data_IF_578942887549
#
_entry.id   IF_578942887549
#
_cell.length_a   1.000
_cell.length_b   1.000
_cell.length_c   1.000
_cell.angle_alpha   90.00
_cell.angle_beta   90.00
_cell.angle_gamma   90.00
#
_symmetry.space_group_name_H-M   'P 1'
#
loop_
_entity.id
_entity.type
_entity.pdbx_description
1 polymer ?
#
# COMPACT_ATOMS: atom_id res chain seq x y z
N UNK A 1 17.32 -6.71 22.03
CA UNK A 1 17.66 -5.67 21.84
C UNK A 1 17.62 -5.15 20.29
N UNK A 2 16.80 -5.50 19.68
CA UNK A 2 16.38 -5.69 18.41
C UNK A 2 17.58 -4.12 17.91
N UNK A 3 18.86 -3.98 17.95
CA UNK A 3 19.82 -2.98 17.40
C UNK A 3 19.27 -2.43 16.07
N UNK A 4 18.75 -2.49 14.88
CA UNK A 4 18.39 -2.05 13.69
C UNK A 4 16.85 -1.06 14.01
N UNK A 5 16.17 -1.03 14.80
CA UNK A 5 14.66 0.06 14.87
C UNK A 5 14.84 0.88 15.39
N UNK A 6 14.03 1.93 15.69
CA UNK A 6 13.52 3.17 16.33
C UNK A 6 12.18 3.05 16.41
N UNK A 7 11.70 2.52 17.57
CA UNK A 7 10.21 2.32 17.93
C UNK A 7 9.70 3.53 18.34
N UNK A 8 8.06 4.01 18.05
CA UNK A 8 7.26 4.32 18.13
C UNK A 8 5.97 4.00 18.68
N UNK A 9 5.24 5.27 18.93
CA UNK A 9 3.96 4.96 19.27
C UNK A 9 2.96 5.79 18.34
N UNK A 10 1.35 5.13 18.08
CA UNK A 10 0.86 5.59 16.96
C UNK A 10 0.12 6.58 18.12
N UNK A 11 0.13 8.06 17.40
CA UNK A 11 -0.72 9.01 18.27
C UNK A 11 -1.83 9.40 17.39
N UNK A 12 -2.25 9.44 16.24
CA UNK A 12 -3.27 9.50 15.25
C UNK A 12 -3.49 9.18 14.09
N UNK A 13 -3.86 8.18 13.60
CA UNK A 13 -4.36 7.46 11.98
C UNK A 13 -5.67 8.76 11.46
N UNK A 14 -5.19 9.01 10.51
CA UNK A 14 -6.37 10.00 9.45
C UNK A 14 -6.25 8.89 7.78
N UNK A 15 -7.58 8.28 7.90
CA UNK A 15 -7.52 7.48 6.39
C UNK A 15 -7.79 8.37 5.18
N UNK A 16 -6.98 7.99 4.37
CA UNK A 16 -7.49 8.76 2.71
C UNK A 16 -7.43 7.37 1.73
N UNK A 17 -8.26 8.03 0.34
CA UNK A 17 -8.30 7.66 -0.34
C UNK A 17 -7.37 5.90 -0.99
N UNK A 18 -6.34 6.12 -0.73
CA UNK A 18 -4.94 5.98 -1.19
C UNK A 18 -4.11 5.22 -0.30
N UNK A 19 -3.62 6.25 0.97
CA UNK A 19 -3.12 6.02 1.89
C UNK A 19 -3.66 6.40 3.09
N UNK A 20 -2.89 5.75 4.56
CA UNK A 20 -3.49 6.32 5.91
C UNK A 20 -2.14 7.05 5.98
N UNK A 21 -2.74 8.51 6.98
CA UNK A 21 -1.78 9.25 7.79
C UNK A 21 -1.42 9.10 8.99
N UNK A 22 -0.53 8.96 9.52
CA UNK A 22 -0.18 8.26 10.66
C UNK A 22 1.01 9.32 11.58
N UNK A 23 0.56 10.01 12.80
CA UNK A 23 1.51 10.60 13.35
C UNK A 23 2.01 9.63 14.39
N UNK A 24 3.54 9.86 14.68
CA UNK A 24 3.78 9.04 15.75
C UNK A 24 5.36 9.87 16.77
N UNK A 25 5.06 9.13 17.40
CA UNK A 25 5.79 9.40 19.32
C UNK A 25 6.76 8.60 19.32
N UNK A 26 8.42 9.09 19.18
CA UNK A 26 9.31 8.27 19.15
C UNK A 26 9.18 7.84 20.78
N UNK A 27 9.80 6.29 21.60
CA UNK A 27 9.63 6.10 22.36
C UNK A 27 11.03 6.44 22.80
N UNK A 28 11.65 7.63 23.59
CA UNK A 28 12.33 7.53 24.47
C UNK A 28 12.72 6.20 25.80
N UNK A 29 13.61 5.68 25.85
CA UNK A 29 13.89 4.39 26.51
C UNK A 29 14.78 5.59 27.67
N UNK A 30 14.70 6.11 27.54
CA UNK A 30 15.19 7.41 29.07
C UNK A 30 14.25 8.41 29.15
N UNK A 31 13.37 8.34 30.35
CA UNK A 31 12.56 9.36 31.08
C UNK A 31 13.16 10.81 30.97
N UNK A 32 12.67 11.39 30.34
CA UNK A 32 13.03 13.12 30.13
C UNK A 32 11.53 13.58 30.54
N UNK A 33 11.03 14.54 31.19
CA UNK A 33 10.17 14.78 31.72
C UNK A 33 9.98 16.27 31.15
N UNK A 34 10.61 16.52 29.81
CA UNK A 34 10.57 17.40 29.54
C UNK A 34 8.75 17.26 28.58
N UNK A 35 7.42 18.24 28.81
CA UNK A 35 6.42 17.68 27.74
C UNK A 35 6.61 18.78 26.58
N UNK A 36 7.39 19.80 25.95
CA UNK A 36 7.74 20.53 25.41
C UNK A 36 8.05 19.94 23.77
N UNK A 37 8.52 19.36 23.68
CA UNK A 37 9.40 18.63 22.62
C UNK A 37 8.66 17.45 22.10
N UNK A 38 7.16 17.63 22.07
CA UNK A 38 6.51 16.70 21.07
C UNK A 38 6.52 16.72 19.63
N UNK A 39 7.48 16.73 18.80
CA UNK A 39 8.01 16.34 17.73
C UNK A 39 7.32 15.32 17.14
N UNK A 40 6.16 15.12 16.91
CA UNK A 40 6.01 13.83 16.23
C UNK A 40 6.05 14.01 14.68
N UNK A 41 6.22 12.52 14.79
CA UNK A 41 6.82 12.36 12.87
C UNK A 41 5.53 11.97 11.78
N UNK A 42 5.27 12.83 11.21
CA UNK A 42 4.23 12.30 10.03
C UNK A 42 4.35 11.49 8.96
N UNK A 43 3.84 10.35 8.85
CA UNK A 43 4.23 9.47 7.96
C UNK A 43 2.77 8.80 6.88
N UNK A 44 2.93 8.66 5.38
CA UNK A 44 2.07 7.86 4.55
C UNK A 44 1.96 6.41 4.71
N UNK A 45 1.49 5.72 5.34
CA UNK A 45 1.57 4.36 4.60
C UNK A 45 0.57 3.91 4.02
N UNK A 46 0.36 2.69 3.18
CA UNK A 46 -1.04 2.53 2.47
C UNK A 46 -2.13 1.96 3.33
N UNK A 47 -2.73 2.38 2.60
CA UNK A 47 -4.58 2.24 2.97
C UNK A 47 -4.98 1.17 3.47
N UNK A 48 -4.32 -0.10 3.02
CA UNK A 48 -4.57 -1.64 3.60
C UNK A 48 -3.98 -1.76 4.89
N UNK A 49 -2.69 -0.84 5.32
CA UNK A 49 -1.91 -1.62 6.47
C UNK A 49 -2.97 -1.58 7.64
N UNK A 50 -2.36 -2.85 8.28
CA UNK A 50 -3.15 -3.13 9.48
C UNK A 50 -2.40 -2.34 10.23
N UNK A 51 -2.85 -1.26 10.91
CA UNK A 51 -2.69 -0.26 12.30
C UNK A 51 -3.34 -0.17 13.26
N UNK A 52 -3.59 -1.01 14.48
CA UNK A 52 -4.50 -0.68 15.23
C UNK A 52 -3.84 0.69 16.75
N UNK A 53 -4.70 1.51 17.24
CA UNK A 53 -4.38 2.31 18.34
C UNK A 53 -3.14 1.13 19.38
N UNK A 54 -2.78 0.25 19.52
CA UNK A 54 -2.35 -0.17 20.50
C UNK A 54 -0.96 -1.01 20.07
N UNK A 55 -1.22 -0.66 18.67
CA UNK A 55 0.49 -1.42 18.16
C UNK A 55 1.54 -0.57 18.12
N UNK A 56 2.63 -1.43 18.45
CA UNK A 56 4.08 -0.65 17.81
C UNK A 56 4.43 -0.18 16.47
N UNK A 57 5.06 0.97 16.44
CA UNK A 57 5.15 1.27 14.89
C UNK A 57 7.03 1.15 14.56
N UNK A 58 7.89 -0.07 14.18
CA UNK A 58 9.54 -0.23 13.78
C UNK A 58 9.61 0.80 12.47
N UNK A 59 10.11 1.40 13.22
CA UNK A 59 11.02 2.33 11.79
C UNK A 59 12.81 1.62 11.44
N UNK A 60 13.11 1.44 10.39
CA UNK A 60 14.68 0.53 10.04
C UNK A 60 15.23 2.14 10.14
N UNK A 61 16.23 1.60 10.86
CA UNK A 61 17.01 2.63 11.44
C UNK A 61 18.12 2.99 9.64
N UNK A 62 18.20 1.77 9.09
CA UNK A 62 18.41 1.51 7.78
C UNK A 62 18.18 2.44 6.27
N UNK A 63 16.86 2.14 6.70
CA UNK A 63 16.34 2.62 5.86
C UNK A 63 14.75 2.84 6.24
N UNK A 64 14.88 4.69 6.08
CA UNK A 64 13.38 4.80 7.17
C UNK A 64 12.08 4.60 6.00
N UNK A 65 12.02 4.33 4.67
CA UNK A 65 10.62 3.24 4.26
C UNK A 65 10.43 2.45 4.67
N UNK A 66 11.19 1.62 5.34
CA UNK A 66 10.90 0.46 5.53
C UNK A 66 10.12 0.33 6.98
N UNK A 67 8.77 0.42 7.42
CA UNK A 67 7.98 0.39 8.50
C UNK A 67 7.14 -1.07 8.53
N UNK A 68 7.62 -1.37 9.76
CA UNK A 68 6.89 -2.37 10.27
C UNK A 68 6.05 -2.11 11.42
N UNK A 69 5.07 -2.57 11.73
CA UNK A 69 4.18 -2.47 12.57
C UNK A 69 4.40 -4.22 13.99
N UNK A 70 3.89 -4.11 15.27
CA UNK A 70 4.33 -4.97 16.08
C UNK A 70 3.55 -4.84 17.13
N UNK A 71 2.93 -5.96 17.69
CA UNK A 71 1.86 -6.19 18.85
C UNK A 71 2.54 -7.27 19.79
N UNK A 72 3.17 -7.46 20.55
CA UNK A 72 3.97 -7.90 21.31
C UNK A 72 4.55 -9.05 21.06
N UNK A 73 4.89 -10.23 20.97
CA UNK A 73 6.50 -11.88 20.74
C UNK A 73 6.13 -11.95 19.50
N UNK A 74 4.98 -11.66 18.39
CA UNK A 74 5.28 -11.87 16.81
C UNK A 74 5.98 -11.16 16.70
N UNK A 75 6.55 -11.53 15.16
CA UNK A 75 7.13 -10.81 13.98
C UNK A 75 6.67 -9.50 13.63
N UNK A 76 7.66 -8.76 13.22
CA UNK A 76 7.53 -7.26 13.25
C UNK A 76 7.03 -7.66 11.45
N UNK A 77 5.40 -6.94 10.90
CA UNK A 77 4.71 -7.13 9.78
C UNK A 77 5.05 -5.79 8.97
N UNK A 78 5.90 -5.75 7.88
CA UNK A 78 5.69 -4.92 7.03
C UNK A 78 4.15 -4.12 6.28
N UNK A 79 4.65 -2.62 6.57
CA UNK A 79 3.32 -1.76 6.32
C UNK A 79 4.05 -0.78 5.21
N UNK A 80 4.77 -1.03 5.37
CA UNK A 80 5.60 0.08 3.77
C UNK A 80 6.97 -0.21 3.67
N UNK A 81 7.83 -0.25 1.99
CA UNK A 81 6.56 0.28 1.33
C UNK A 81 5.41 -0.19 0.98
N UNK A 82 4.66 0.15 -0.45
CA UNK A 82 3.62 -0.77 -0.97
C UNK A 82 4.41 -1.43 -1.66
N UNK A 83 3.50 -2.72 -2.15
CA UNK A 83 3.82 -3.89 -3.12
C UNK A 83 4.66 -3.34 -4.41
N UNK A 84 5.62 -3.53 -4.63
CA UNK A 84 6.09 -3.30 -6.15
C UNK A 84 7.10 -4.33 -6.46
N UNK A 85 6.56 -5.01 -7.81
CA UNK A 85 7.39 -6.03 -8.28
C UNK A 85 7.61 -6.20 -9.58
N UNK A 86 8.73 -6.33 -9.72
CA UNK A 86 9.24 -5.95 -11.06
C UNK A 86 9.81 -7.92 -11.65
N UNK A 87 9.17 -7.89 -13.30
CA UNK A 87 9.65 -9.32 -13.59
C UNK A 87 10.23 -9.21 -15.38
N UNK A 88 10.90 -9.27 -15.71
CA UNK A 88 11.37 -9.25 -17.39
C UNK A 88 10.73 -10.52 -18.16
N UNK A 89 9.81 -10.22 -18.93
CA UNK A 89 9.64 -11.21 -19.94
C UNK A 89 10.03 -11.27 -21.81
N UNK A 90 9.63 -12.30 -21.94
CA UNK A 90 10.29 -11.89 -23.08
C UNK A 90 8.44 -12.20 -23.77
N UNK A 91 8.31 -11.17 -24.57
CA UNK A 91 6.80 -11.13 -25.84
C UNK A 91 6.85 -11.05 -27.17
N UNK A 92 6.51 -11.41 -27.77
CA UNK A 92 6.97 -10.96 -29.22
C UNK A 92 8.40 -10.95 -29.75
N UNK A 93 8.78 -11.46 -29.21
CA UNK A 93 10.82 -11.79 -29.41
C UNK A 93 11.31 -10.44 -28.82
N UNK A 94 10.75 -9.69 -28.09
CA UNK A 94 11.55 -8.45 -27.18
C UNK A 94 11.15 -8.67 -26.03
N UNK A 95 12.11 -7.81 -25.15
CA UNK A 95 12.49 -7.95 -23.80
C UNK A 95 11.35 -6.89 -23.28
N UNK A 96 10.49 -7.21 -22.03
CA UNK A 96 9.67 -5.84 -21.80
C UNK A 96 9.82 -6.09 -20.26
N UNK A 97 9.74 -5.08 -19.62
CA UNK A 97 9.43 -4.89 -18.28
C UNK A 97 8.31 -5.18 -17.82
N UNK A 98 7.72 -5.81 -17.10
CA UNK A 98 6.32 -5.63 -16.25
C UNK A 98 6.63 -5.16 -15.13
N UNK A 99 5.61 -4.27 -14.35
CA UNK A 99 5.73 -3.81 -13.07
C UNK A 99 4.57 -4.05 -12.19
N UNK A 100 4.43 -4.77 -11.32
CA UNK A 100 3.16 -4.94 -10.50
C UNK A 100 3.43 -4.40 -9.36
N UNK A 101 1.85 -3.17 -9.30
CA UNK A 101 2.12 -2.12 -7.89
C UNK A 101 0.90 -2.14 -7.01
N UNK A 102 0.60 -2.46 -6.04
CA UNK A 102 -0.36 -1.50 -4.96
C UNK A 102 -0.59 0.09 -5.78
N UNK A 103 -1.80 0.86 -5.44
CA UNK A 103 -2.37 1.82 -6.12
C UNK A 103 -1.36 2.84 -5.11
N UNK A 104 -0.72 3.82 -5.80
CA UNK A 104 0.20 4.83 -4.76
C UNK A 104 -0.59 5.96 -4.71
N UNK A 105 -0.89 6.48 -6.06
CA UNK A 105 -0.87 7.80 -6.97
C UNK A 105 -2.55 8.31 -7.58
N UNK A 106 -2.74 9.00 -7.81
CA UNK A 106 -3.69 9.27 -8.59
C UNK A 106 -3.50 8.70 -10.47
N UNK A 107 -2.60 8.92 -11.12
CA UNK A 107 -2.28 8.51 -12.04
C UNK A 107 -2.31 6.76 -11.89
N UNK A 108 -2.22 5.80 -11.04
CA UNK A 108 -2.57 4.68 -10.44
C UNK A 108 -4.18 4.61 -11.14
N UNK A 109 -5.14 5.23 -9.61
CA UNK A 109 -6.22 5.04 -10.27
C UNK A 109 -7.04 5.61 -11.28
N UNK A 110 -6.37 6.72 -12.06
CA UNK A 110 -6.75 6.66 -12.88
C UNK A 110 -6.56 5.56 -14.06
N UNK A 111 -5.32 4.94 -14.24
CA UNK A 111 -5.37 3.62 -15.04
C UNK A 111 -6.00 2.55 -14.57
N UNK A 112 -5.89 2.08 -13.24
CA UNK A 112 -7.01 1.43 -13.06
C UNK A 112 -8.83 1.76 -13.47
N UNK A 113 -9.19 2.88 -13.48
CA UNK A 113 -10.33 2.99 -13.62
C UNK A 113 -10.57 2.83 -14.90
N UNK A 114 -9.47 3.46 -16.17
CA UNK A 114 -9.60 3.20 -17.88
C UNK A 114 -9.40 1.81 -17.56
N UNK A 115 -8.61 0.71 -16.96
CA UNK A 115 -8.30 -0.51 -17.26
C UNK A 115 -9.76 -1.56 -16.77
N UNK A 116 -10.47 -0.97 -15.98
CA UNK A 116 -11.60 -1.61 -15.41
C UNK A 116 -13.35 -1.46 -16.08
N UNK A 117 -13.36 -0.36 -17.01
CA UNK A 117 -13.70 0.08 -18.39
C UNK A 117 -13.92 -1.41 -19.07
N UNK A 118 -13.21 -2.19 -19.45
CA UNK A 118 -12.75 -2.92 -20.41
C UNK A 118 -13.15 -4.52 -20.06
N UNK A 119 -13.50 -4.89 -18.40
CA UNK A 119 -13.66 -5.56 -17.77
C UNK A 119 -15.00 -6.27 -17.89
N UNK A 120 -16.11 -5.53 -18.35
CA UNK A 120 -17.44 -5.77 -18.61
C UNK A 120 -18.08 -5.81 -19.85
N UNK A 121 -17.05 -5.43 -21.41
CA UNK A 121 -17.86 -5.90 -22.31
C UNK A 121 -18.57 -6.92 -22.82
N UNK A 122 -18.49 -8.01 -22.18
CA UNK A 122 -19.83 -8.87 -22.06
C UNK A 122 -20.57 -9.19 -21.65
N UNK A 123 -21.24 -7.79 -20.65
CA UNK A 123 -22.64 -8.14 -20.50
C UNK A 123 -22.92 -6.64 -19.76
N UNK A 124 -23.46 -5.77 -20.79
CA UNK A 124 -24.09 -4.76 -20.44
C UNK A 124 -24.46 -3.86 -21.34
N UNK A 125 -25.26 -4.19 -23.22
CA UNK A 125 -26.57 -4.01 -23.19
C UNK A 125 -27.55 -3.36 -22.04
N UNK A 126 -27.66 -2.24 -22.08
CA UNK A 126 -28.44 -1.73 -21.03
C UNK A 126 -28.22 -1.08 -19.06
N UNK A 127 -27.25 -0.14 -19.11
CA UNK A 127 -27.68 0.77 -18.89
C UNK A 127 -27.12 2.03 -18.60
N UNK A 128 -28.11 2.66 -19.44
CA UNK A 128 -27.44 4.22 -19.13
C UNK A 128 -27.20 4.73 -17.20
N UNK A 129 -26.10 4.60 -17.32
CA UNK A 129 -25.56 5.23 -15.62
C UNK A 129 -25.12 6.59 -15.64
N UNK A 130 -25.59 7.51 -15.53
CA UNK A 130 -24.60 9.01 -15.22
C UNK A 130 -23.18 9.00 -15.17
N UNK A 131 -22.40 9.51 -15.66
CA UNK A 131 -20.39 9.50 -15.68
C UNK A 131 -20.29 10.04 -14.46
N UNK A 132 -20.70 10.16 -13.31
CA UNK A 132 -20.33 10.63 -11.88
C UNK A 132 -20.48 9.85 -11.13
N UNK A 133 -19.86 8.92 -11.08
CA UNK A 133 -19.76 7.63 -10.18
C UNK A 133 -18.62 6.70 -10.24
N UNK A 134 -17.83 7.02 -10.99
CA UNK A 134 -16.69 6.18 -10.75
C UNK A 134 -15.95 6.48 -9.87
N UNK A 135 -16.13 6.65 -8.76
CA UNK A 135 -15.62 6.58 -7.10
C UNK A 135 -14.84 4.58 -7.12
N UNK A 136 -13.64 4.79 -7.02
CA UNK A 136 -13.33 3.54 -6.40
C UNK A 136 -14.41 3.19 -5.21
N UNK A 137 -15.14 2.31 -5.45
CA UNK A 137 -16.56 1.87 -4.54
C UNK A 137 -16.10 2.02 -2.72
N UNK A 138 -15.72 3.38 -2.41
CA UNK A 138 -15.75 3.52 -0.97
C UNK A 138 -16.47 2.90 -0.04
N UNK A 139 -17.59 1.72 -0.67
CA UNK A 139 -18.27 0.92 -0.24
C UNK A 139 -17.69 0.40 -0.13
N UNK A 140 -16.80 -0.04 1.15
CA UNK A 140 -16.48 -1.54 1.60
C UNK A 140 -14.65 -1.73 1.27
N UNK A 141 -13.86 -1.10 2.21
CA UNK A 141 -12.22 -1.36 2.37
C UNK A 141 -11.98 -2.72 2.30
N UNK A 142 -12.59 -3.84 1.30
CA UNK A 142 -12.57 -5.85 0.95
C UNK A 142 -11.81 -5.71 0.19
N UNK A 143 -11.28 -4.86 -0.80
CA UNK A 143 -10.28 -5.09 -1.84
C UNK A 143 -9.25 -4.07 -2.30
N UNK A 144 -8.29 -5.14 -2.30
CA UNK A 144 -6.76 -4.58 -2.72
C UNK A 144 -6.75 -4.63 -4.55
N UNK A 145 -5.66 -3.70 -5.17
CA UNK A 145 -6.00 -3.92 -6.48
C UNK A 145 -4.35 -3.76 -6.74
N UNK A 146 -4.12 -4.16 -7.34
CA UNK A 146 -2.46 -4.39 -8.08
C UNK A 146 -2.40 -4.04 -9.58
N UNK A 147 -1.92 -3.31 -9.95
CA UNK A 147 -1.93 -2.63 -11.17
C UNK A 147 -0.66 -3.43 -12.22
N UNK A 148 -0.64 -3.70 -13.58
CA UNK A 148 0.26 -4.20 -13.74
C UNK A 148 0.67 -3.17 -14.81
N UNK A 149 2.02 -2.67 -14.99
CA UNK A 149 2.57 -1.57 -15.87
C UNK A 149 3.20 -2.48 -17.33
N UNK A 150 3.62 -2.18 -18.16
CA UNK A 150 4.39 -2.78 -19.11
C UNK A 150 5.13 -1.95 -19.91
N UNK A 151 6.69 -1.68 -20.02
CA UNK A 151 7.33 -0.94 -20.10
C UNK A 151 7.74 -0.88 -21.87
N UNK A 152 7.07 0.17 -22.32
CA UNK A 152 7.00 0.17 -23.80
C UNK A 152 8.21 1.39 -23.92
N UNK A 153 9.71 1.10 -24.56
CA UNK A 153 10.45 2.00 -24.30
C UNK A 153 10.48 3.25 -23.22
N UNK A 154 10.00 4.44 -23.27
CA UNK A 154 9.97 5.59 -22.42
C UNK A 154 8.72 5.55 -21.26
N UNK A 155 7.91 4.42 -21.98
CA UNK A 155 6.49 4.49 -21.49
C UNK A 155 6.74 3.79 -20.71
N UNK A 156 5.66 3.65 -19.76
CA UNK A 156 4.77 2.75 -18.34
C UNK A 156 3.71 2.90 -18.86
N UNK A 157 2.71 1.25 -19.47
CA UNK A 157 1.40 1.29 -20.08
C UNK A 157 1.09 0.84 -19.06
N UNK A 158 -0.35 0.87 -18.67
CA UNK A 158 -1.16 0.04 -17.50
C UNK A 158 -1.89 -0.94 -18.58
N UNK A 159 -1.51 -2.43 -18.67
CA UNK A 159 -1.69 -3.43 -19.42
C UNK A 159 -2.60 -4.20 -19.09
N UNK A 160 -3.16 -4.42 -17.11
CA UNK A 160 -4.10 -5.35 -16.73
C UNK A 160 -4.22 -4.80 -15.03
N UNK A 161 -4.90 -5.19 -14.73
CA UNK A 161 -5.20 -5.53 -13.06
C UNK A 161 -5.46 -6.39 -12.02
N UNK A 162 -5.38 -6.88 -11.06
CA UNK A 162 -5.87 -8.22 -10.13
C UNK A 162 -6.45 -6.90 -9.11
N UNK A 163 -8.08 -7.82 -8.75
CA UNK A 163 -8.63 -6.96 -8.09
C UNK A 163 -8.65 -8.17 -6.61
N UNK A 164 -7.92 -8.04 -5.82
CA UNK A 164 -7.62 -9.28 -4.48
C UNK A 164 -8.99 -9.11 -3.26
N UNK A 165 -9.92 -9.64 -3.67
CA UNK A 165 -10.86 -10.03 -2.06
C UNK A 165 -10.12 -10.18 -1.11
N UNK A 166 -10.79 -9.34 0.77
CA UNK A 166 -9.83 -9.05 1.51
C UNK A 166 -9.66 -10.72 2.17
N UNK A 167 -10.72 -11.67 1.44
CA UNK A 167 -10.45 -13.29 2.64
C UNK A 167 -9.35 -13.79 1.88
N UNK A 168 -8.48 -13.19 1.01
CA UNK A 168 -7.31 -13.42 0.09
C UNK A 168 -6.55 -12.51 0.59
N UNK A 169 -6.45 -11.34 1.33
CA UNK A 169 -5.32 -10.20 1.62
C UNK A 169 -5.33 -10.91 3.00
N UNK A 170 -6.52 -11.60 3.80
CA UNK A 170 -6.43 -11.87 5.42
C UNK A 170 -4.93 -12.84 5.76
N UNK A 171 -4.90 -13.71 4.70
CA UNK A 171 -4.19 -15.29 5.13
C UNK A 171 -3.22 -14.78 4.46
N UNK A 172 -1.72 -14.33 4.62
CA UNK A 172 -0.50 -14.24 5.00
C UNK A 172 0.15 -13.82 3.74
N UNK A 173 -0.64 -13.36 2.44
CA UNK A 173 0.50 -13.15 1.39
C UNK A 173 1.06 -11.97 1.29
N UNK A 174 0.81 -10.76 2.19
CA UNK A 174 1.63 -9.79 1.77
C UNK A 174 3.04 -9.89 2.33
N UNK A 175 3.49 -10.40 3.75
CA UNK A 175 4.60 -11.00 4.09
C UNK A 175 5.43 -11.55 3.05
N UNK A 176 4.44 -12.43 2.53
CA UNK A 176 5.33 -13.96 1.71
C UNK A 176 5.67 -12.95 0.16
N UNK A 177 4.96 -11.95 -0.27
CA UNK A 177 4.61 -11.08 -2.01
C UNK A 177 5.77 -9.85 -1.54
N UNK A 178 6.20 -9.69 -0.09
CA UNK A 178 7.22 -8.74 0.50
C UNK A 178 8.85 -9.04 0.67
N UNK A 179 8.62 -9.71 0.73
CA UNK A 179 9.90 -10.96 1.68
C UNK A 179 10.81 -11.52 -0.17
N UNK A 180 10.37 -10.61 -1.27
CA UNK A 180 11.06 -10.76 -2.41
C UNK A 180 11.75 -8.94 -3.03
#
# INVERSE_FOLDING_TARGET
MNKGFEKYFLKKISNYPLHKKIILKKINTKQDDNPENESGIEINIHRLALLGKDDEVLISKSNREKIFVTNTDSEPIPISPCYNYQQNINFARQKHTLTFKELESESDVQSYNFLSQFHYRTSQSDKQKSPSNNKISNKGGRSAVILCYMNFDRHQIPVGYIQLHQGLMMNKPRHILFDH
#
